data_IF_594956104273
#
_entry.id   IF_594956104273
#
_cell.length_a   1.000
_cell.length_b   1.000
_cell.length_c   1.000
_cell.angle_alpha   90.00
_cell.angle_beta   90.00
_cell.angle_gamma   90.00
#
_symmetry.space_group_name_H-M   'P 1'
#
loop_
_entity.id
_entity.type
_entity.pdbx_description
1 polymer ?
#
# COMPACT_ATOMS: atom_id res chain seq x y z
N UNK A 1 -3.79 -4.53 -13.43
CA UNK A 1 -4.11 -6.60 -13.48
C UNK A 1 -3.37 -6.92 -11.60
N UNK A 2 -3.87 -7.92 -11.28
CA UNK A 2 -3.95 -8.86 -9.88
C UNK A 2 -3.77 -10.52 -10.41
N UNK A 3 -2.72 -10.41 -11.20
CA UNK A 3 -2.56 -11.81 -11.57
C UNK A 3 -2.34 -13.46 -10.97
N UNK A 4 -2.28 -12.58 -9.89
CA UNK A 4 -2.18 -14.14 -8.96
C UNK A 4 -3.54 -14.07 -7.60
N UNK A 5 -4.61 -12.99 -7.79
CA UNK A 5 -5.58 -13.06 -7.35
C UNK A 5 -5.28 -12.71 -5.81
N UNK A 6 -4.01 -12.53 -5.18
CA UNK A 6 -3.55 -12.02 -3.94
C UNK A 6 -4.78 -10.77 -3.33
N UNK A 7 -5.20 -10.93 -2.36
CA UNK A 7 -6.23 -9.74 -1.59
C UNK A 7 -7.35 -9.47 -2.25
N UNK A 8 -7.80 -10.10 -3.17
CA UNK A 8 -9.09 -9.87 -4.28
C UNK A 8 -8.74 -10.39 -5.87
N UNK A 9 -10.02 -9.78 -6.46
CA UNK A 9 -9.46 -10.39 -7.99
C UNK A 9 -9.07 -8.77 -8.87
N UNK A 10 -8.71 -7.92 -8.15
CA UNK A 10 -8.64 -6.74 -8.56
C UNK A 10 -9.80 -5.58 -8.76
N UNK A 11 -9.19 -4.56 -9.06
CA UNK A 11 -10.17 -3.30 -8.90
C UNK A 11 -11.07 -2.73 -7.85
N UNK A 12 -12.35 -3.40 -7.86
CA UNK A 12 -13.13 -2.87 -6.76
C UNK A 12 -13.29 -4.21 -6.29
N UNK A 13 -12.91 -5.65 -6.25
CA UNK A 13 -12.84 -6.46 -5.56
C UNK A 13 -11.53 -7.19 -5.00
N UNK A 14 -10.97 -5.78 -4.55
CA UNK A 14 -9.51 -5.64 -4.16
C UNK A 14 -8.31 -6.47 -4.79
N UNK A 15 -7.01 -5.57 -4.00
CA UNK A 15 -5.54 -6.03 -4.25
C UNK A 15 -5.16 -5.88 -3.42
N UNK A 16 -3.62 -6.02 -3.63
CA UNK A 16 -2.10 -5.39 -2.57
C UNK A 16 -2.01 -4.10 -2.51
N UNK A 17 -1.43 -3.46 -1.56
CA UNK A 17 -1.00 -2.17 -1.74
C UNK A 17 0.48 -2.19 -2.39
N UNK A 18 0.99 -3.50 -2.17
CA UNK A 18 2.31 -3.55 -3.12
C UNK A 18 2.42 -3.62 -4.60
N UNK A 19 1.21 -3.93 -5.18
CA UNK A 19 0.80 -4.24 -6.78
C UNK A 19 0.35 -2.65 -6.92
N UNK A 20 -0.16 -1.73 -6.28
CA UNK A 20 -0.35 -0.44 -6.10
C UNK A 20 0.57 0.22 -6.39
N UNK A 21 1.85 0.04 -5.51
CA UNK A 21 2.82 1.02 -5.23
C UNK A 21 4.02 0.77 -6.14
N UNK A 22 4.17 -0.95 -7.04
CA UNK A 22 4.45 -1.01 -7.98
C UNK A 22 4.04 -0.70 -9.26
N UNK A 23 2.47 -0.29 -9.43
CA UNK A 23 1.96 -0.15 -10.78
C UNK A 23 2.34 1.32 -10.84
N UNK A 24 2.35 2.38 -9.81
CA UNK A 24 3.09 3.54 -9.94
C UNK A 24 4.33 4.01 -10.26
N UNK A 25 5.03 2.90 -9.48
CA UNK A 25 6.55 3.24 -10.10
C UNK A 25 6.95 2.68 -11.42
N UNK A 26 6.04 1.90 -12.04
CA UNK A 26 6.51 1.64 -13.41
C UNK A 26 5.62 2.76 -14.15
N UNK A 27 4.52 3.00 -14.09
CA UNK A 27 3.92 4.15 -14.70
C UNK A 27 3.76 5.57 -14.48
N UNK A 28 3.97 5.88 -13.20
CA UNK A 28 3.72 6.93 -12.88
C UNK A 28 2.25 7.08 -12.46
N UNK A 29 1.80 8.40 -11.73
CA UNK A 29 0.32 8.63 -11.13
C UNK A 29 0.11 9.19 -12.55
N UNK A 30 -1.53 9.17 -12.52
CA UNK A 30 -2.62 10.38 -13.09
C UNK A 30 -2.82 11.29 -12.02
N UNK A 31 -3.40 12.76 -12.04
CA UNK A 31 -4.21 13.29 -11.77
C UNK A 31 -5.41 13.07 -11.24
N UNK A 32 -6.35 13.88 -10.31
CA UNK A 32 -7.61 13.23 -10.27
C UNK A 32 -8.44 14.35 -11.16
N UNK A 33 -7.92 15.20 -11.58
CA UNK A 33 -8.85 15.89 -12.97
C UNK A 33 -8.28 14.77 -14.58
N UNK A 34 -7.31 14.12 -14.46
CA UNK A 34 -7.42 13.13 -15.75
C UNK A 34 -8.04 11.79 -15.50
N UNK A 35 -7.60 11.72 -14.49
CA UNK A 35 -8.52 10.09 -13.89
C UNK A 35 -9.69 9.91 -12.60
N UNK A 36 -11.00 11.05 -13.02
CA UNK A 36 -11.88 10.95 -11.81
C UNK A 36 -11.72 10.08 -10.91
N UNK A 37 -12.26 9.63 -9.53
CA UNK A 37 -12.99 8.48 -9.17
C UNK A 37 -14.38 8.42 -9.29
N UNK A 38 -14.58 7.43 -9.41
CA UNK A 38 -16.33 6.91 -10.34
C UNK A 38 -16.32 5.92 -8.67
N UNK A 39 -15.57 5.67 -8.32
CA UNK A 39 -15.91 4.26 -7.14
C UNK A 39 -16.85 2.63 -8.14
N UNK A 40 -16.08 2.66 -9.17
CA UNK A 40 -16.12 1.60 -10.16
C UNK A 40 -14.88 1.16 -10.62
N UNK A 41 -14.95 -0.39 -11.03
CA UNK A 41 -13.57 -0.55 -11.93
C UNK A 41 -14.33 -0.24 -13.61
N UNK A 42 -12.61 0.79 -14.17
CA UNK A 42 -12.82 0.90 -15.43
C UNK A 42 -12.13 1.11 -16.03
N UNK A 43 -12.08 1.31 -17.77
CA UNK A 43 -11.05 0.72 -18.48
C UNK A 43 -9.94 1.48 -18.11
N UNK A 44 -8.46 0.75 -18.44
CA UNK A 44 -7.14 1.99 -18.12
C UNK A 44 -7.55 2.72 -19.28
N UNK A 45 -6.54 4.04 -18.70
CA UNK A 45 -6.68 5.42 -19.90
C UNK A 45 -5.19 5.41 -20.40
N UNK A 46 -4.44 4.74 -19.41
CA UNK A 46 -2.74 5.20 -19.62
C UNK A 46 -2.77 3.79 -20.91
N UNK A 47 -2.18 3.80 -22.02
CA UNK A 47 -1.76 2.83 -22.93
C UNK A 47 -1.00 1.66 -22.29
N UNK A 48 -0.94 0.68 -22.48
CA UNK A 48 -0.33 -0.58 -22.33
C UNK A 48 0.90 -0.45 -22.83
N UNK A 49 2.08 -0.62 -21.46
CA UNK A 49 3.23 -0.91 -22.41
C UNK A 49 4.29 0.18 -22.42
N UNK A 50 4.15 1.53 -21.70
CA UNK A 50 4.90 2.70 -21.57
C UNK A 50 5.88 2.48 -20.03
N UNK A 51 6.02 1.62 -19.18
CA UNK A 51 6.81 0.95 -18.30
C UNK A 51 7.21 -0.49 -18.66
N UNK A 52 7.99 -0.48 -18.84
CA UNK A 52 8.65 -1.78 -18.40
C UNK A 52 8.83 -1.93 -16.67
N UNK A 53 7.57 -3.18 -16.62
CA UNK A 53 7.60 -3.65 -14.95
C UNK A 53 8.94 -4.30 -14.77
N UNK A 54 9.24 -4.59 -13.04
CA UNK A 54 10.01 -5.02 -12.20
C UNK A 54 10.14 -6.36 -13.44
N UNK A 55 8.72 -7.19 -13.38
CA UNK A 55 8.39 -8.30 -14.26
C UNK A 55 9.37 -8.67 -15.63
N UNK A 56 9.99 -7.36 -16.19
CA UNK A 56 11.36 -7.47 -17.20
C UNK A 56 12.15 -7.24 -16.96
N UNK A 57 12.43 -6.68 -16.28
CA UNK A 57 14.19 -6.77 -15.42
C UNK A 57 14.43 -8.11 -14.65
N UNK A 58 15.15 -8.54 -15.66
CA UNK A 58 16.01 -9.60 -15.87
C UNK A 58 15.24 -11.23 -15.48
N UNK A 59 14.36 -11.79 -16.20
CA UNK A 59 13.78 -13.48 -15.74
C UNK A 59 13.49 -14.24 -14.87
N UNK A 60 13.52 -13.15 -13.59
CA UNK A 60 13.19 -13.43 -12.07
C UNK A 60 11.56 -12.96 -11.43
N UNK A 61 11.58 -12.11 -12.32
CA UNK A 61 10.60 -10.76 -12.09
C UNK A 61 8.75 -11.70 -11.88
N UNK A 62 8.66 -12.10 -10.52
CA UNK A 62 7.53 -12.65 -9.80
C UNK A 62 6.55 -11.36 -9.35
N UNK A 63 5.37 -11.89 -8.73
CA UNK A 63 4.46 -11.11 -8.03
C UNK A 63 4.99 -11.32 -6.66
N UNK A 64 5.84 -12.30 -6.52
CA UNK A 64 6.68 -12.49 -5.19
C UNK A 64 7.88 -11.82 -5.07
N UNK A 65 8.24 -11.16 -6.18
CA UNK A 65 9.29 -9.45 -5.81
C UNK A 65 8.81 -8.67 -5.63
N UNK A 66 7.36 -8.66 -6.30
CA UNK A 66 6.62 -7.30 -5.94
C UNK A 66 6.36 -7.25 -4.30
N UNK A 67 6.32 -8.31 -3.65
CA UNK A 67 6.09 -8.40 -2.46
C UNK A 67 7.01 -8.65 -1.12
N UNK A 68 8.43 -8.68 -2.10
CA UNK A 68 9.44 -9.02 -1.17
C UNK A 68 9.86 -7.90 -0.36
N UNK A 69 10.49 -8.14 1.16
CA UNK A 69 10.82 -7.27 2.13
C UNK A 69 12.02 -6.52 1.46
N UNK A 70 11.97 -5.60 1.82
CA UNK A 70 13.02 -4.46 1.80
C UNK A 70 12.96 -3.20 0.53
N UNK A 71 14.12 -2.82 -0.48
CA UNK A 71 14.00 -1.49 -1.27
C UNK A 71 13.43 -2.12 -2.66
N UNK A 72 12.80 -1.35 -3.31
CA UNK A 72 12.02 -1.77 -4.95
C UNK A 72 12.32 -0.14 -5.43
N UNK A 73 13.47 -0.30 -6.18
CA UNK A 73 13.69 0.94 -6.80
C UNK A 73 12.63 1.17 -8.21
N UNK A 74 12.22 2.25 -8.71
CA UNK A 74 11.63 2.66 -10.11
C UNK A 74 13.13 2.59 -11.64
N UNK A 75 13.07 1.77 -12.18
CA UNK A 75 13.73 1.85 -13.23
C UNK A 75 14.14 3.39 -14.11
N UNK A 76 15.38 3.38 -14.28
CA UNK A 76 15.85 4.30 -14.68
C UNK A 76 15.18 5.27 -15.60
N UNK A 77 14.53 4.55 -16.72
CA UNK A 77 13.53 5.52 -17.27
C UNK A 77 12.10 5.43 -16.85
N UNK A 78 12.13 5.27 -15.84
CA UNK A 78 10.53 5.18 -15.56
C UNK A 78 9.81 6.88 -15.46
N UNK A 79 8.47 6.40 -16.01
CA UNK A 79 7.85 8.01 -16.35
C UNK A 79 7.28 8.37 -15.15
N UNK A 80 7.60 7.35 -13.99
CA UNK A 80 7.27 7.40 -12.26
C UNK A 80 7.69 8.72 -12.00
N UNK A 81 9.03 8.72 -12.03
CA UNK A 81 10.36 9.75 -12.07
C UNK A 81 9.87 11.41 -12.25
N UNK A 82 8.62 11.58 -12.94
CA UNK A 82 7.91 12.84 -13.76
C UNK A 82 6.96 13.21 -12.31
N UNK A 83 5.69 12.19 -12.41
CA UNK A 83 5.02 12.33 -11.43
C UNK A 83 4.22 10.90 -10.97
N UNK A 84 4.82 10.47 -9.59
CA UNK A 84 4.88 9.57 -8.83
C UNK A 84 5.66 8.86 -8.02
N UNK A 85 6.70 7.84 -7.82
CA UNK A 85 7.80 7.42 -7.31
C UNK A 85 9.14 6.92 -7.81
N UNK A 86 10.09 7.27 -6.76
CA UNK A 86 11.75 6.63 -6.91
C UNK A 86 11.44 5.11 -6.85
N UNK A 87 10.42 5.04 -5.67
CA UNK A 87 10.76 3.58 -5.30
C UNK A 87 10.15 3.40 -4.27
N UNK A 88 10.07 2.30 -3.33
CA UNK A 88 9.22 1.98 -1.99
C UNK A 88 9.66 1.00 -1.46
N UNK A 89 9.45 0.80 -0.14
CA UNK A 89 10.08 0.09 0.51
C UNK A 89 9.08 -0.65 1.28
N UNK A 90 9.27 -2.08 1.43
CA UNK A 90 8.27 -2.94 2.59
C UNK A 90 8.93 -3.23 3.65
N UNK A 91 8.59 -2.97 4.55
CA UNK A 91 9.20 -3.52 5.68
C UNK A 91 8.62 -5.18 6.09
N UNK A 92 9.34 -5.63 7.37
CA UNK A 92 8.84 -6.96 7.91
C UNK A 92 8.20 -7.04 9.04
N UNK A 93 6.66 -7.48 8.21
CA UNK A 93 5.56 -7.94 8.68
C UNK A 93 5.69 -7.96 10.09
N UNK A 94 4.81 -7.38 10.65
CA UNK A 94 4.14 -7.14 12.32
C UNK A 94 5.49 -6.56 13.26
N UNK A 95 6.65 -5.53 12.57
CA UNK A 95 7.65 -5.03 12.70
C UNK A 95 7.63 -4.07 13.74
N UNK A 96 7.42 -3.89 15.04
CA UNK A 96 7.38 -2.88 15.92
C UNK A 96 8.10 -1.58 15.48
N UNK A 97 9.21 -1.92 16.28
CA UNK A 97 10.41 -0.81 16.01
C UNK A 97 10.33 -0.55 14.37
N UNK A 98 10.39 -1.20 13.11
CA UNK A 98 10.78 -0.69 12.24
C UNK A 98 9.60 0.11 11.48
N UNK A 99 8.09 -0.01 12.00
CA UNK A 99 7.29 0.58 11.99
C UNK A 99 7.29 1.97 12.07
N UNK A 100 7.27 2.01 13.69
CA UNK A 100 7.96 2.96 14.26
C UNK A 100 8.66 4.19 13.42
N UNK A 101 9.63 3.85 13.19
CA UNK A 101 10.82 4.49 12.60
C UNK A 101 10.23 4.74 11.28
N UNK A 102 9.94 4.32 10.35
CA UNK A 102 9.62 4.25 9.40
C UNK A 102 8.46 5.53 9.16
N UNK A 103 7.52 5.62 10.11
CA UNK A 103 6.66 6.86 9.84
C UNK A 103 7.07 7.98 10.98
N UNK A 104 7.87 8.21 11.52
CA UNK A 104 8.57 9.22 12.18
C UNK A 104 9.70 9.50 11.47
N UNK A 105 10.67 8.69 10.56
CA UNK A 105 11.74 9.47 9.87
C UNK A 105 11.35 9.42 8.45
N UNK A 106 10.41 9.15 7.48
CA UNK A 106 10.20 9.09 6.51
C UNK A 106 8.82 9.64 6.20
N UNK A 107 7.34 9.30 7.38
CA UNK A 107 6.54 9.85 6.99
C UNK A 107 5.15 9.07 6.69
N UNK A 108 4.05 9.03 6.14
CA UNK A 108 3.37 8.07 6.32
C UNK A 108 3.54 6.38 5.71
N UNK A 109 2.56 5.22 6.01
CA UNK A 109 2.78 3.91 5.56
C UNK A 109 1.72 3.27 5.04
N UNK A 110 1.72 2.55 4.26
CA UNK A 110 0.75 1.98 3.67
C UNK A 110 0.31 0.72 4.44
N UNK A 111 -0.73 0.09 5.39
CA UNK A 111 -0.29 -1.08 6.19
C UNK A 111 -1.63 -1.66 5.81
N UNK A 112 -1.86 -2.79 6.19
CA UNK A 112 -3.19 -3.88 5.67
C UNK A 112 -3.75 -3.81 7.27
N UNK A 113 -4.66 -3.56 7.79
CA UNK A 113 -5.50 -4.17 8.92
C UNK A 113 -6.79 -5.08 8.48
N UNK A 114 -7.24 -5.60 9.84
CA UNK A 114 -8.33 -6.55 9.86
C UNK A 114 -9.35 -5.58 10.03
N UNK A 115 -10.38 -5.25 9.37
CA UNK A 115 -11.05 -3.80 9.29
C UNK A 115 -13.03 -4.19 10.07
N UNK A 116 -12.68 -5.32 10.01
CA UNK A 116 -14.59 -6.06 10.37
C UNK A 116 -15.23 -5.54 11.41
N UNK A 117 -14.39 -5.06 12.19
CA UNK A 117 -15.24 -4.18 13.69
C UNK A 117 -15.00 -2.89 13.34
N UNK A 118 -14.29 -2.22 12.77
CA UNK A 118 -14.28 -1.04 12.28
C UNK A 118 -15.33 0.32 12.33
N UNK A 119 -16.36 -0.48 10.99
CA UNK A 119 -17.77 -0.02 10.59
C UNK A 119 -18.54 0.74 11.93
N UNK A 120 -18.48 0.21 12.69
CA UNK A 120 -19.03 1.16 14.20
C UNK A 120 -18.34 1.76 15.23
N UNK A 121 -16.57 2.04 14.97
CA UNK A 121 -15.87 3.07 15.64
C UNK A 121 -16.16 4.56 15.16
N UNK A 122 -16.23 5.03 16.67
CA UNK A 122 -16.72 6.70 16.72
C UNK A 122 -15.46 7.47 17.04
N UNK A 123 -15.42 6.91 18.63
CA UNK A 123 -14.16 8.09 19.30
C UNK A 123 -12.83 6.76 20.30
N UNK A 124 -12.07 7.65 20.20
CA UNK A 124 -11.21 6.75 21.51
C UNK A 124 -10.11 5.89 20.73
N UNK A 125 -9.50 4.78 21.52
CA UNK A 125 -8.36 3.45 20.93
C UNK A 125 -9.62 2.81 20.55
N UNK A 126 -8.98 2.23 19.29
CA UNK A 126 -9.69 1.09 18.95
C UNK A 126 -9.31 0.17 19.68
N UNK A 127 -9.62 -1.21 19.88
CA UNK A 127 -9.19 -2.53 20.62
C UNK A 127 -9.87 -3.48 20.55
N UNK A 128 -10.06 -3.52 19.53
CA UNK A 128 -11.60 -4.70 19.14
C UNK A 128 -10.35 -5.80 17.83
N UNK A 129 -9.60 -6.54 18.47
CA UNK A 129 -8.87 -7.58 17.48
C UNK A 129 -8.74 -8.72 18.38
N UNK A 130 -9.40 -9.87 17.48
CA UNK A 130 -9.32 -11.30 17.93
C UNK A 130 -7.99 -11.95 17.49
N UNK A 131 -7.52 -13.11 18.36
CA UNK A 131 -6.62 -14.15 17.59
C UNK A 131 -7.55 -14.78 16.10
N UNK A 132 -6.23 -14.89 15.14
CA UNK A 132 -6.44 -15.60 14.12
C UNK A 132 -7.47 -14.61 12.75
N UNK A 133 -7.12 -13.44 13.01
CA UNK A 133 -7.83 -12.45 12.17
C UNK A 133 -7.53 -11.99 10.66
N UNK A 134 -8.56 -12.00 9.70
CA UNK A 134 -7.88 -11.73 8.40
C UNK A 134 -8.02 -10.53 7.79
N UNK A 135 -6.79 -9.98 7.59
CA UNK A 135 -6.37 -8.67 6.79
C UNK A 135 -7.42 -8.52 5.35
N UNK A 136 -7.68 -7.60 5.45
CA UNK A 136 -8.63 -7.41 4.42
C UNK A 136 -9.10 -5.71 4.03
N UNK A 137 -8.08 -4.77 4.79
CA UNK A 137 -8.48 -3.43 5.04
C UNK A 137 -7.33 -2.73 4.38
N UNK A 138 -6.79 -2.07 3.52
CA UNK A 138 -5.29 -0.84 3.29
C UNK A 138 -5.82 0.38 3.96
N UNK A 139 -4.83 0.76 4.59
CA UNK A 139 -5.28 2.30 5.27
C UNK A 139 -3.72 2.60 5.42
N UNK A 140 -3.64 3.75 5.59
CA UNK A 140 -1.88 5.13 5.76
C UNK A 140 -1.82 5.44 7.38
N UNK A 141 -1.10 4.87 7.99
CA UNK A 141 -0.62 5.09 8.97
C UNK A 141 0.14 6.17 9.07
N UNK A 142 0.00 7.24 9.48
CA UNK A 142 0.34 8.71 9.36
C UNK A 142 0.89 9.42 10.89
N UNK A 143 0.85 8.42 12.13
CA UNK A 143 1.16 8.64 13.41
C UNK A 143 1.18 7.56 14.10
N UNK A 144 1.65 7.43 15.68
CA UNK A 144 1.88 7.33 16.74
C UNK A 144 1.61 8.15 18.09
N UNK A 145 1.17 7.65 19.38
CA UNK A 145 1.01 8.05 20.28
C UNK A 145 0.76 7.40 21.77
N UNK A 146 0.57 8.33 22.41
CA UNK A 146 0.51 7.96 23.98
C UNK A 146 -0.88 8.84 24.53
N UNK A 147 -1.90 8.03 24.71
CA UNK A 147 -2.99 9.09 25.62
C UNK A 147 -2.44 8.61 27.10
N UNK A 148 -2.35 10.52 27.73
CA UNK A 148 -1.81 10.79 29.09
C UNK A 148 -2.81 10.06 29.79
N UNK A 149 -3.51 10.47 29.63
CA UNK A 149 -4.45 10.18 30.63
C UNK A 149 -4.89 8.31 31.08
N UNK A 150 -4.81 7.72 29.75
CA UNK A 150 -4.91 6.09 30.36
C UNK A 150 -4.02 5.76 29.85
N UNK A 151 -3.04 6.04 29.61
CA UNK A 151 -1.33 5.42 29.37
C UNK A 151 -1.52 4.59 28.63
N UNK A 152 -2.57 4.17 27.91
CA UNK A 152 -2.64 3.67 26.31
C UNK A 152 -1.84 4.20 24.79
N UNK A 153 -0.78 3.40 24.51
CA UNK A 153 -0.43 4.01 23.16
C UNK A 153 -1.23 3.46 22.04
N UNK A 154 -0.99 3.98 20.89
CA UNK A 154 -2.25 3.66 19.64
C UNK A 154 -1.01 4.52 18.61
N UNK A 155 -2.03 3.66 17.38
CA UNK A 155 -1.23 4.47 16.11
C UNK A 155 -2.70 5.22 15.49
N UNK A 156 -2.06 6.40 15.00
CA UNK A 156 -2.94 7.25 14.12
C UNK A 156 -2.62 7.12 12.52
N UNK A 157 -4.54 6.03 11.85
CA UNK A 157 -4.46 5.61 10.68
C UNK A 157 -6.02 6.17 10.63
#
# INVERSE_FOLDING_TARGET
PNPHECGGAGGCEGATVELALHWVQSQGLATEKETPYLASSGNCKKPAGQGKGLLQLNGHGGQEDVAAVGVHLSPPDSPAKAFGMVGFERLAENGYEALLRAVSERGPVAISVAANSWASYGTGIFDSCGADVVINHAVALVGYGKDQQRGKRFYLV
#
